data_IF_047573679885
#
_entry.id   IF_047573679885
#
_cell.length_a   1.000
_cell.length_b   1.000
_cell.length_c   1.000
_cell.angle_alpha   90.00
_cell.angle_beta   90.00
_cell.angle_gamma   90.00
#
_symmetry.space_group_name_H-M   'P 1'
#
loop_
_entity.id
_entity.type
_entity.pdbx_description
1 polymer ?
#
# COMPACT_ATOMS: atom_id res chain seq x y z
N UNK A 1 22.25 -16.07 4.94
CA UNK A 1 21.33 -16.33 5.12
C UNK A 1 20.67 -15.35 4.10
N UNK A 2 20.01 -16.00 3.00
CA UNK A 2 18.92 -15.13 2.41
C UNK A 2 17.83 -14.40 2.39
N UNK A 3 18.00 -13.19 2.84
CA UNK A 3 16.84 -12.81 3.62
C UNK A 3 15.72 -13.04 2.76
N UNK A 4 14.27 -13.57 3.12
CA UNK A 4 13.06 -13.90 2.39
C UNK A 4 12.56 -12.37 2.13
N UNK A 5 12.27 -11.98 0.56
CA UNK A 5 11.83 -10.55 0.36
C UNK A 5 10.15 -10.85 1.03
N UNK A 6 9.53 -10.07 1.38
CA UNK A 6 8.18 -9.66 2.09
C UNK A 6 6.95 -10.29 1.06
N UNK A 7 7.28 -10.12 -0.21
CA UNK A 7 6.48 -10.67 -1.07
C UNK A 7 6.40 -12.04 -0.96
N UNK A 8 7.58 -12.40 -0.82
CA UNK A 8 7.68 -14.01 -0.64
C UNK A 8 6.33 -14.73 0.74
N UNK A 9 6.57 -13.91 1.48
CA UNK A 9 5.81 -14.26 2.49
C UNK A 9 4.41 -14.20 2.95
N UNK A 10 4.09 -13.14 1.67
CA UNK A 10 2.49 -12.79 1.34
C UNK A 10 2.29 -14.22 0.28
N UNK A 11 2.92 -14.30 -0.60
CA UNK A 11 2.68 -15.29 -1.77
C UNK A 11 2.37 -17.05 -0.63
N UNK A 12 3.38 -16.98 0.83
CA UNK A 12 3.16 -18.59 1.13
C UNK A 12 2.14 -18.58 2.13
N UNK A 13 2.06 -17.17 2.86
CA UNK A 13 0.54 -17.26 3.29
C UNK A 13 -0.58 -17.09 2.66
N UNK A 14 -0.59 -16.67 1.58
CA UNK A 14 -2.32 -16.71 0.56
C UNK A 14 -2.05 -18.02 -0.04
N UNK A 15 -0.75 -19.30 0.06
CA UNK A 15 -0.95 -20.44 0.16
C UNK A 15 -1.80 -21.23 0.96
N UNK A 16 -0.87 -21.11 1.79
CA UNK A 16 -1.13 -21.73 3.41
C UNK A 16 -2.33 -21.49 4.39
N UNK A 17 -2.78 -19.79 4.05
CA UNK A 17 -3.69 -19.38 4.75
C UNK A 17 -5.05 -18.84 4.14
N UNK A 18 -5.18 -19.34 2.77
CA UNK A 18 -6.22 -18.31 2.25
C UNK A 18 -7.04 -17.25 2.76
N UNK A 19 -7.92 -17.54 3.72
CA UNK A 19 -9.13 -17.23 4.00
C UNK A 19 -8.91 -16.47 5.80
N UNK A 20 -7.51 -16.52 6.29
CA UNK A 20 -6.78 -15.47 7.09
C UNK A 20 -7.21 -14.47 6.95
N UNK A 21 -7.34 -13.67 7.78
CA UNK A 21 -7.16 -11.81 7.75
C UNK A 21 -5.77 -11.56 8.15
N UNK A 22 -5.56 -10.46 6.96
CA UNK A 22 -4.24 -10.52 6.53
C UNK A 22 -4.44 -8.60 6.74
N UNK A 23 -5.56 -7.86 6.27
CA UNK A 23 -5.64 -6.40 6.42
C UNK A 23 -6.71 -5.90 6.62
N UNK A 24 -6.25 -4.96 7.98
CA UNK A 24 -8.24 -4.10 7.50
C UNK A 24 -7.85 -2.61 7.29
N UNK A 25 -8.70 -1.93 6.69
CA UNK A 25 -8.76 -0.37 6.84
C UNK A 25 -9.97 0.05 6.94
N UNK A 26 -9.79 1.09 8.01
CA UNK A 26 -10.76 1.70 8.80
C UNK A 26 -11.74 2.75 7.57
N UNK A 27 -12.94 2.53 7.59
CA UNK A 27 -13.50 2.95 6.51
C UNK A 27 -14.00 4.15 7.11
N UNK A 28 -14.77 4.80 8.39
CA UNK A 28 -14.87 5.48 8.93
C UNK A 28 -14.48 5.40 10.63
N UNK A 29 -14.36 6.98 11.21
CA UNK A 29 -14.45 7.14 12.63
C UNK A 29 -15.66 6.21 13.51
N UNK A 30 -16.83 6.18 12.49
CA UNK A 30 -17.88 5.16 13.28
C UNK A 30 -17.76 3.65 13.78
N UNK A 31 -16.55 3.19 13.37
CA UNK A 31 -15.75 1.96 13.48
C UNK A 31 -16.19 1.04 12.72
N UNK A 32 -16.44 1.36 10.68
CA UNK A 32 -16.45 0.59 10.00
C UNK A 32 -14.89 0.02 9.51
N UNK A 33 -15.15 -1.35 9.38
CA UNK A 33 -14.00 -2.27 8.80
C UNK A 33 -14.18 -2.47 7.42
N UNK A 34 -13.17 -2.87 6.10
CA UNK A 34 -12.74 -3.57 5.45
C UNK A 34 -12.16 -4.45 5.86
N UNK A 35 -11.90 -5.89 5.37
CA UNK A 35 -10.95 -6.67 5.90
C UNK A 35 -10.95 -7.43 4.69
N UNK A 36 -9.49 -7.46 4.60
CA UNK A 36 -8.77 -8.47 3.21
C UNK A 36 -7.79 -9.51 3.95
N UNK A 37 -8.34 -10.66 3.62
CA UNK A 37 -7.85 -12.50 3.37
C UNK A 37 -6.47 -12.05 2.97
N UNK A 38 -5.21 -13.10 3.15
CA UNK A 38 -4.39 -13.26 2.99
C UNK A 38 -4.62 -13.60 0.91
N UNK A 39 -5.43 -14.50 0.49
CA UNK A 39 -5.91 -14.61 -0.53
C UNK A 39 -5.96 -13.09 -1.56
N UNK A 40 -7.01 -12.06 -0.57
CA UNK A 40 -7.15 -10.80 -1.42
C UNK A 40 -6.13 -10.06 -1.09
N UNK A 41 -5.30 -9.99 -0.57
CA UNK A 41 -4.08 -9.26 -0.19
C UNK A 41 -3.18 -9.51 -1.76
N UNK A 42 -2.65 -11.05 -1.91
CA UNK A 42 -2.06 -11.30 -3.18
C UNK A 42 -3.05 -11.08 -4.30
N UNK A 43 -3.96 -11.19 -4.24
CA UNK A 43 -5.71 -10.61 -5.36
C UNK A 43 -4.84 -9.23 -5.87
N UNK A 44 -5.15 -8.09 -4.80
CA UNK A 44 -4.62 -6.99 -4.46
C UNK A 44 -2.94 -6.36 -5.38
N UNK A 45 -2.12 -7.10 -4.70
CA UNK A 45 -0.99 -7.28 -5.55
C UNK A 45 -1.20 -7.15 -6.94
N UNK A 46 -1.65 -7.77 -7.62
CA UNK A 46 -1.46 -8.56 -8.98
C UNK A 46 -2.54 -7.22 -9.47
N UNK A 47 -3.58 -7.22 -8.93
CA UNK A 47 -3.84 -5.87 -9.61
C UNK A 47 -3.44 -4.25 -9.89
N UNK A 48 -2.90 -4.41 -8.56
CA UNK A 48 -1.53 -3.37 -8.77
C UNK A 48 -0.79 -3.19 -9.46
N UNK A 49 -0.11 -4.17 -9.56
CA UNK A 49 0.60 -4.78 -11.11
C UNK A 49 0.24 -4.62 -12.41
N UNK A 50 -0.94 -5.17 -12.80
CA UNK A 50 -1.84 -4.42 -13.74
C UNK A 50 -1.70 -3.21 -14.15
N UNK A 51 -2.27 -2.21 -13.16
CA UNK A 51 -2.60 -0.92 -13.82
C UNK A 51 -1.07 -0.50 -13.89
N UNK A 52 -0.16 -0.43 -13.20
CA UNK A 52 1.31 -0.23 -13.39
C UNK A 52 1.76 -1.04 -14.57
N UNK A 53 1.57 -1.89 -14.93
CA UNK A 53 1.61 -2.41 -16.71
C UNK A 53 1.46 -2.41 -17.43
N UNK A 54 -0.02 -1.65 -17.14
CA UNK A 54 -0.96 -0.93 -18.07
C UNK A 54 -0.94 0.51 -18.33
N UNK A 55 0.12 1.44 -18.27
CA UNK A 55 0.72 2.55 -17.80
C UNK A 55 2.01 2.61 -18.47
N UNK A 56 2.48 1.08 -18.94
CA UNK A 56 3.89 0.90 -19.52
C UNK A 56 5.23 1.08 -18.60
N UNK A 57 5.02 0.75 -17.29
CA UNK A 57 6.47 0.71 -16.34
C UNK A 57 6.77 -0.60 -16.36
N UNK A 58 8.27 -0.60 -16.15
CA UNK A 58 9.07 -2.01 -16.14
C UNK A 58 9.85 -2.26 -14.66
N UNK A 59 9.92 -3.75 -15.06
CA UNK A 59 11.35 -3.83 -13.92
C UNK A 59 12.50 -2.68 -13.73
N UNK A 60 12.83 -1.83 -12.79
CA UNK A 60 13.48 -0.93 -12.13
C UNK A 60 13.22 0.29 -12.14
N UNK A 61 11.67 0.42 -12.54
CA UNK A 61 11.32 2.42 -12.87
C UNK A 61 10.80 2.55 -11.49
N UNK A 62 11.30 3.55 -11.22
CA UNK A 62 10.63 4.44 -10.15
C UNK A 62 9.38 4.78 -10.21
N UNK A 63 8.29 4.66 -8.76
CA UNK A 63 7.19 4.57 -9.42
C UNK A 63 6.61 5.65 -8.19
N UNK A 64 6.11 6.83 -8.26
CA UNK A 64 5.69 8.02 -7.17
C UNK A 64 4.37 7.29 -7.21
N UNK A 65 4.24 7.33 -5.57
CA UNK A 65 2.74 6.81 -5.30
C UNK A 65 2.49 7.67 -4.46
N UNK A 66 1.42 8.96 -5.03
CA UNK A 66 0.88 10.09 -4.26
C UNK A 66 -0.81 9.79 -4.11
N UNK A 67 -1.19 9.00 -3.83
CA UNK A 67 -2.28 8.01 -3.15
C UNK A 67 -2.92 8.66 -1.78
N UNK A 68 -3.87 8.90 -1.07
CA UNK A 68 -4.81 8.47 -0.21
C UNK A 68 -4.03 7.23 0.56
N UNK A 69 -4.34 7.32 1.76
CA UNK A 69 -4.34 5.86 2.33
C UNK A 69 -5.29 5.15 2.25
N UNK A 70 -4.86 3.40 2.01
CA UNK A 70 -6.32 2.89 2.07
C UNK A 70 -5.93 1.35 1.03
N UNK A 71 -7.06 1.37 0.56
CA UNK A 71 -6.56 -0.27 -0.04
C UNK A 71 -5.91 0.31 -2.14
N UNK A 72 -5.78 1.29 -2.36
CA UNK A 72 -5.48 1.74 -3.88
C UNK A 72 -3.70 2.05 -3.48
N UNK A 73 -3.55 3.17 -2.26
CA UNK A 73 -2.07 3.05 -1.58
C UNK A 73 -1.69 1.49 -1.65
N UNK A 74 -2.22 0.72 -0.91
CA UNK A 74 -1.39 -0.81 -0.42
C UNK A 74 -1.48 -1.50 -2.14
N UNK A 75 -2.16 -1.54 -2.55
CA UNK A 75 -2.39 -2.01 -4.37
C UNK A 75 -1.34 -1.64 -5.06
N UNK A 76 -0.84 -0.46 -5.09
CA UNK A 76 0.52 0.63 -5.85
C UNK A 76 1.64 -0.10 -5.62
N UNK A 77 1.91 -0.07 -3.64
CA UNK A 77 3.25 -0.32 -2.91
C UNK A 77 3.15 -2.12 -3.31
N UNK A 78 2.70 -2.80 -3.16
CA UNK A 78 2.32 -4.39 -3.34
C UNK A 78 2.72 -4.35 -5.00
N UNK A 79 2.00 -4.15 -5.82
CA UNK A 79 1.86 -4.06 -7.65
C UNK A 79 3.17 -3.21 -7.70
N UNK A 80 3.82 -2.84 -7.50
CA UNK A 80 5.04 -1.98 -7.83
C UNK A 80 5.92 -3.10 -7.74
N UNK A 81 6.23 -3.30 -5.89
CA UNK A 81 7.28 -3.95 -5.45
C UNK A 81 7.44 -5.74 -6.40
N UNK A 82 5.93 -5.90 -6.54
CA UNK A 82 5.68 -7.47 -7.35
C UNK A 82 6.06 -7.34 -9.00
N UNK A 83 6.22 -6.62 -9.67
CA UNK A 83 6.58 -6.03 -10.55
C UNK A 83 8.62 -5.81 -10.61
N UNK A 84 8.92 -5.63 -9.50
CA UNK A 84 10.28 -5.61 -9.32
C UNK A 84 10.86 -4.01 -9.61
N UNK A 85 9.24 -2.87 -9.63
CA UNK A 85 9.45 -1.61 -9.69
C UNK A 85 9.70 -1.14 -8.07
N UNK A 86 10.56 0.15 -8.30
CA UNK A 86 10.68 0.88 -7.08
C UNK A 86 9.66 1.90 -6.61
N UNK A 87 8.61 1.86 -5.47
CA UNK A 87 7.73 2.51 -4.83
C UNK A 87 8.21 3.65 -4.12
N UNK A 88 7.62 4.69 -4.27
CA UNK A 88 8.22 6.34 -3.41
C UNK A 88 7.19 6.47 -3.11
N UNK A 89 6.58 6.66 -1.97
CA UNK A 89 5.19 7.06 -0.77
C UNK A 89 5.78 8.36 -0.83
N UNK A 90 4.47 9.31 -1.26
CA UNK A 90 4.59 10.57 -1.47
C UNK A 90 2.99 10.91 -0.49
N UNK A 91 3.36 11.33 0.99
CA UNK A 91 2.19 11.56 1.88
C UNK A 91 1.77 13.04 0.90
N UNK A 92 0.58 12.82 0.50
CA UNK A 92 -0.63 13.91 -0.30
C UNK A 92 -0.79 15.18 1.42
N UNK A 93 -0.24 16.98 0.70
CA UNK A 93 -0.96 17.24 2.36
C UNK A 93 -2.63 17.54 2.42
N UNK A 94 -3.12 16.80 3.80
CA UNK A 94 -3.83 16.66 4.71
C UNK A 94 -4.16 17.68 4.72
N UNK A 95 -5.36 18.44 3.85
CA UNK A 95 -6.01 19.37 4.61
C UNK A 95 -6.91 19.06 5.84
N UNK A 96 -6.28 18.52 6.74
CA UNK A 96 -7.05 18.38 8.01
C UNK A 96 -6.51 19.13 8.78
N UNK A 97 -6.91 20.37 9.70
CA UNK A 97 -5.92 20.80 10.79
C UNK A 97 -6.77 19.84 12.26
N UNK A 98 -6.27 19.41 12.63
CA UNK A 98 -6.31 18.94 14.12
C UNK A 98 -5.28 18.88 15.04
N UNK A 99 -5.17 19.62 16.13
CA UNK A 99 -5.63 21.20 16.31
C UNK A 99 -4.66 22.46 16.59
N UNK A 100 -3.65 22.12 16.22
CA UNK A 100 -2.63 22.79 17.38
C UNK A 100 -1.54 22.67 17.07
N UNK A 101 -0.89 21.41 16.10
CA UNK A 101 0.22 21.54 16.37
C UNK A 101 1.19 21.53 14.85
N UNK A 102 0.48 21.66 13.43
CA UNK A 102 1.07 21.91 12.57
C UNK A 102 1.58 23.71 12.31
N UNK A 103 0.85 24.33 12.78
CA UNK A 103 1.14 25.76 12.73
C UNK A 103 2.04 25.74 13.48
N UNK A 104 2.41 25.89 14.59
CA UNK A 104 3.67 26.11 15.50
C UNK A 104 5.11 26.19 14.95
N UNK A 105 5.49 24.88 14.31
CA UNK A 105 6.53 23.87 13.81
C UNK A 105 6.73 24.85 12.48
N UNK A 106 6.57 25.52 11.81
CA UNK A 106 6.43 26.14 10.44
C UNK A 106 7.33 27.84 10.95
N UNK A 107 6.69 28.36 11.95
CA UNK A 107 7.00 29.89 12.46
C UNK A 107 8.02 30.03 13.13
N UNK A 108 9.32 29.02 13.00
CA UNK A 108 10.39 29.00 13.69
C UNK A 108 11.77 28.74 12.87
N UNK A 109 11.18 28.75 11.35
CA UNK A 109 11.87 29.17 10.23
C UNK A 109 11.92 30.41 9.36
#
# INVERSE_FOLDING_TARGET
MLERPILHLIAERARNYPNRLALRFLKDFAGGYESLTWSDVLQLAHRGLGALKDRGLHRGDRVLLALPTGEAFVAGVLGALWGGMIPASLALPSHRPSGNAFEAEWRSL
#
